data_IF_293125343904
#
_entry.id   IF_293125343904
#
_cell.length_a   1.000
_cell.length_b   1.000
_cell.length_c   1.000
_cell.angle_alpha   90.00
_cell.angle_beta   90.00
_cell.angle_gamma   90.00
#
_symmetry.space_group_name_H-M   'P 1'
#
loop_
_entity.id
_entity.type
_entity.pdbx_description
1 polymer ?
#
# COMPACT_ATOMS: atom_id res chain seq x y z
N UNK A 1 12.98 0.07 6.51
CA UNK A 1 12.90 0.77 5.49
C UNK A 1 11.94 0.46 4.74
N UNK A 2 10.95 1.77 4.45
CA UNK A 2 9.97 1.69 3.50
C UNK A 2 10.08 2.68 2.19
N UNK A 3 10.33 1.49 1.65
CA UNK A 3 10.12 2.78 0.09
C UNK A 3 8.81 3.33 -0.28
N UNK A 4 8.85 5.02 0.33
CA UNK A 4 7.56 5.71 -0.13
C UNK A 4 7.72 5.72 -1.67
N UNK A 5 6.80 5.06 -2.46
CA UNK A 5 6.54 5.54 -4.07
C UNK A 5 5.45 6.53 -3.51
N UNK A 6 5.36 7.54 -4.26
CA UNK A 6 3.88 8.53 -4.26
C UNK A 6 2.93 8.07 -4.16
N UNK A 7 2.41 7.04 -4.91
CA UNK A 7 1.17 6.12 -5.34
C UNK A 7 1.42 4.46 -4.30
N UNK A 8 2.52 4.41 -3.65
CA UNK A 8 2.44 3.11 -3.49
C UNK A 8 3.36 2.90 -1.95
N UNK A 9 3.00 2.27 -0.88
CA UNK A 9 3.79 1.98 0.36
C UNK A 9 3.93 0.60 0.71
N UNK A 10 5.20 0.03 0.84
CA UNK A 10 5.54 -1.55 1.36
C UNK A 10 6.06 -1.35 2.57
N UNK A 11 5.01 -2.39 3.18
CA UNK A 11 5.47 -2.17 4.68
C UNK A 11 5.80 -3.54 5.64
N UNK A 12 6.66 -3.72 6.54
CA UNK A 12 6.53 -5.19 7.10
C UNK A 12 5.87 -5.01 8.28
N UNK A 13 5.13 -6.34 8.16
CA UNK A 13 3.93 -6.28 10.01
C UNK A 13 4.80 -7.78 10.23
N UNK A 14 5.04 -7.36 11.62
CA UNK A 14 5.51 -8.40 12.02
C UNK A 14 4.49 -9.00 13.34
N UNK A 15 3.63 -8.27 13.69
CA UNK A 15 2.37 -8.39 15.06
C UNK A 15 1.51 -9.13 13.68
N UNK A 16 1.11 -10.29 13.87
CA UNK A 16 0.03 -10.98 12.62
C UNK A 16 -1.49 -10.39 13.03
N UNK A 17 -1.94 -10.67 14.63
CA UNK A 17 -2.66 -9.44 15.19
C UNK A 17 -3.21 -8.43 14.96
N UNK A 18 -2.37 -7.63 14.39
CA UNK A 18 -2.65 -6.01 14.03
C UNK A 18 -2.37 -5.92 12.52
N UNK A 19 -2.01 -7.03 11.69
CA UNK A 19 -1.98 -7.09 10.19
C UNK A 19 -3.52 -6.70 9.81
N UNK A 20 -4.64 -6.56 9.77
CA UNK A 20 -5.42 -6.29 9.25
C UNK A 20 -5.88 -4.89 9.91
N UNK A 21 -5.55 -4.53 11.31
CA UNK A 21 -5.89 -2.94 11.55
C UNK A 21 -4.80 -1.91 10.79
N UNK A 22 -3.60 -2.23 11.11
CA UNK A 22 -2.45 -1.75 10.26
C UNK A 22 -2.39 -1.56 8.88
N UNK A 23 -3.28 -2.37 7.98
CA UNK A 23 -3.47 -2.62 6.83
C UNK A 23 -4.97 -1.59 6.53
N UNK A 24 -5.75 -2.07 7.45
CA UNK A 24 -6.41 -0.64 6.86
C UNK A 24 -6.56 0.79 7.49
N UNK A 25 -5.54 0.99 8.25
CA UNK A 25 -5.15 2.73 8.54
C UNK A 25 -4.23 3.12 7.68
N UNK A 26 -3.08 1.93 7.05
CA UNK A 26 -2.38 2.47 5.81
C UNK A 26 -3.30 2.64 4.40
N UNK A 27 -4.03 2.32 4.03
CA UNK A 27 -5.48 1.92 3.30
C UNK A 27 -5.95 2.80 3.44
N UNK A 28 -6.53 3.40 4.38
CA UNK A 28 -6.90 4.82 4.99
C UNK A 28 -5.79 6.08 4.52
N UNK A 29 -4.94 5.73 5.08
CA UNK A 29 -3.86 7.22 4.97
C UNK A 29 -3.49 7.28 3.52
N UNK A 30 -2.99 6.39 2.78
CA UNK A 30 -2.97 6.45 1.14
C UNK A 30 -4.29 6.79 0.75
N UNK A 31 -5.51 6.84 0.88
CA UNK A 31 -6.84 7.36 0.48
C UNK A 31 -6.95 8.47 0.67
N UNK A 32 -6.09 9.05 1.36
CA UNK A 32 -6.74 10.51 1.83
C UNK A 32 -5.42 11.21 1.14
N UNK A 33 -4.26 10.44 0.96
CA UNK A 33 -3.01 11.03 0.47
C UNK A 33 -3.42 11.30 -0.72
N UNK A 34 -3.65 9.90 -1.32
CA UNK A 34 -3.90 10.24 -3.08
C UNK A 34 -5.55 10.68 -3.43
N UNK A 35 -6.05 11.33 -3.06
CA UNK A 35 -7.54 11.97 -3.06
C UNK A 35 -8.30 10.76 -3.76
N UNK A 36 -8.05 9.37 -3.60
CA UNK A 36 -8.60 8.44 -3.90
C UNK A 36 -9.45 7.40 -3.05
N UNK A 37 -10.74 6.88 -3.89
CA UNK A 37 -11.33 6.08 -2.89
C UNK A 37 -10.84 4.83 -2.23
N UNK A 38 -10.72 4.12 -1.48
CA UNK A 38 -10.55 2.90 -0.64
C UNK A 38 -10.72 1.68 -1.54
N UNK A 39 -11.10 1.83 -3.05
CA UNK A 39 -11.87 0.68 -3.98
C UNK A 39 -10.65 0.62 -4.60
N UNK A 40 -10.06 1.93 -5.06
CA UNK A 40 -9.01 2.34 -5.76
C UNK A 40 -7.47 1.88 -5.00
N UNK A 41 -7.45 1.41 -3.72
CA UNK A 41 -6.06 1.00 -2.89
C UNK A 41 -6.14 -0.73 -3.25
N UNK A 42 -5.05 -1.41 -4.20
CA UNK A 42 -4.65 -2.63 -4.31
C UNK A 42 -3.78 -3.61 -3.02
N UNK A 43 -4.01 -4.14 -1.96
CA UNK A 43 -3.28 -4.70 -1.00
C UNK A 43 -2.56 -6.22 -1.72
N UNK A 44 -0.83 -5.73 -2.16
CA UNK A 44 -0.56 -7.41 -2.58
C UNK A 44 0.30 -7.56 -1.74
N UNK A 45 0.28 -8.86 -1.46
CA UNK A 45 1.18 -9.76 -0.24
C UNK A 45 2.60 -10.02 -0.97
N UNK A 46 3.96 -9.40 -1.11
CA UNK A 46 5.15 -9.77 -1.64
C UNK A 46 5.91 -10.98 -0.91
N UNK A 47 5.46 -11.00 0.11
CA UNK A 47 6.41 -11.88 0.64
C UNK A 47 5.81 -11.88 2.38
N UNK A 48 6.82 -12.92 2.96
CA UNK A 48 6.53 -13.25 4.62
C UNK A 48 6.32 -12.14 5.31
N UNK A 49 5.32 -11.70 6.04
CA UNK A 49 5.07 -10.56 6.78
C UNK A 49 4.93 -9.14 5.96
N UNK A 50 5.32 -9.45 4.75
CA UNK A 50 5.48 -8.03 3.72
C UNK A 50 4.26 -7.50 2.91
N UNK A 51 3.22 -6.77 3.36
CA UNK A 51 2.26 -6.25 2.34
C UNK A 51 2.67 -4.73 1.68
N UNK A 52 2.44 -4.63 0.33
CA UNK A 52 2.37 -3.28 -0.83
C UNK A 52 1.07 -2.91 -1.00
N UNK A 53 1.06 -1.90 -0.68
CA UNK A 53 -0.15 -1.17 -0.66
C UNK A 53 -0.12 -0.37 -1.84
N UNK A 54 -1.11 0.01 -2.78
CA UNK A 54 -0.65 0.88 -4.10
C UNK A 54 -2.09 0.85 -4.77
N UNK A 55 -2.39 2.59 -5.06
CA UNK A 55 -3.26 2.59 -5.69
C UNK A 55 -3.34 2.39 -7.58
N UNK A 56 -4.49 1.42 -7.33
CA UNK A 56 -5.08 0.87 -8.89
C UNK A 56 -5.14 2.02 -9.61
N UNK A 57 -4.97 2.37 -10.77
CA UNK A 57 -4.71 3.64 -11.93
C UNK A 57 -3.71 4.73 -11.89
N UNK A 58 -2.93 4.46 -10.91
CA UNK A 58 -1.77 4.78 -11.11
C UNK A 58 -0.63 3.68 -11.81
N UNK A 59 -1.18 2.82 -11.90
CA UNK A 59 -0.03 1.68 -12.89
C UNK A 59 0.11 2.97 -14.36
N UNK A 60 0.74 3.82 -14.51
CA UNK A 60 1.08 4.73 -15.57
C UNK A 60 1.98 5.56 -15.47
N UNK A 61 3.03 4.61 -14.44
CA UNK A 61 4.17 5.66 -14.57
C UNK A 61 5.99 4.79 -14.01
N UNK A 62 6.13 3.39 -14.51
CA UNK A 62 6.97 2.94 -14.16
C UNK A 62 7.20 1.44 -14.99
N UNK A 63 7.05 2.04 -16.24
CA UNK A 63 7.46 1.74 -17.36
C UNK A 63 8.35 2.93 -18.03
N UNK A 64 9.69 3.55 -17.27
CA UNK A 64 10.77 4.17 -17.75
C UNK A 64 12.18 3.78 -17.95
N UNK A 65 12.30 3.51 -19.04
CA UNK A 65 13.48 2.99 -19.60
C UNK A 65 14.03 1.60 -19.60
#
# INVERSE_FOLDING_TARGET
MTFENTDSITLKIWDRSAIEHTLESVVHDLSVKANTTKCRIAVQCSGPNTFTVSVRGQERQLATV
#
